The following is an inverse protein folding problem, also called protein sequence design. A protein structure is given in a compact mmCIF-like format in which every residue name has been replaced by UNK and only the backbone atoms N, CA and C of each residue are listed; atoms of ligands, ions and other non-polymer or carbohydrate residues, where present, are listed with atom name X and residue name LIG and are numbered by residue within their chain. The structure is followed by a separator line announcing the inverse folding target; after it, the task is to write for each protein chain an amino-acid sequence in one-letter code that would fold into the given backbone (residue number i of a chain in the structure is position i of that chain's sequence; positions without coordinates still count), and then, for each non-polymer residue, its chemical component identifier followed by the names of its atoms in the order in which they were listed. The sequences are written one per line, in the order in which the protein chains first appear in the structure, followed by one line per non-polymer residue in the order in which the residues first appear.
data_IF_337853354824
#
_entry.id   IF_337853354824
#
_cell.length_a   1.000
_cell.length_b   1.000
_cell.length_c   1.000
_cell.angle_alpha   90.00
_cell.angle_beta   90.00
_cell.angle_gamma   90.00
#
_symmetry.space_group_name_H-M   'P 1'
#
loop_
_entity.id
_entity.type
_entity.pdbx_description
1 polymer ?
#
# COMPACT_ATOMS: atom_id res chain seq x y z
N UNK A 1 4.61 25.03 -2.38
CA UNK A 1 4.43 23.67 -2.71
C UNK A 1 4.09 22.82 -4.49
N UNK A 2 4.67 23.18 -5.12
CA UNK A 2 4.96 22.34 -6.26
C UNK A 2 3.73 20.98 -6.44
N UNK A 3 2.67 21.21 -7.27
CA UNK A 3 1.83 20.13 -7.29
C UNK A 3 2.51 18.95 -7.73
N UNK A 4 3.63 18.35 -6.94
CA UNK A 4 4.68 17.26 -8.03
C UNK A 4 3.81 15.97 -7.91
N UNK A 5 3.77 14.99 -8.95
CA UNK A 5 3.80 13.90 -9.45
C UNK A 5 3.08 12.41 -8.76
N UNK A 6 1.77 12.61 -8.63
CA UNK A 6 1.57 11.25 -8.29
C UNK A 6 1.30 10.92 -9.69
N UNK A 7 1.75 11.53 -10.90
CA UNK A 7 1.33 10.40 -12.12
C UNK A 7 3.14 9.78 -12.29
N UNK A 8 3.68 10.28 -11.23
CA UNK A 8 4.88 9.06 -11.73
C UNK A 8 4.99 7.88 -11.52
N UNK A 9 4.26 7.48 -10.45
CA UNK A 9 4.43 5.95 -10.33
C UNK A 9 3.69 4.94 -11.25
N UNK A 10 2.25 5.50 -11.66
CA UNK A 10 1.73 4.95 -12.19
C UNK A 10 2.07 4.75 -13.72
N UNK A 11 2.39 6.55 -14.04
CA UNK A 11 2.93 6.51 -15.37
C UNK A 11 4.67 5.73 -15.90
N UNK A 12 5.22 5.51 -14.86
CA UNK A 12 6.37 5.00 -14.64
C UNK A 12 5.85 3.11 -14.77
N UNK A 13 4.68 2.76 -14.17
CA UNK A 13 4.72 0.95 -14.25
C UNK A 13 4.11 1.22 -16.25
N UNK A 14 3.25 2.11 -16.11
CA UNK A 14 2.56 2.59 -18.00
C UNK A 14 4.14 2.67 -18.98
N UNK A 15 4.60 3.20 -19.00
CA UNK A 15 5.57 3.28 -19.64
C UNK A 15 6.83 2.31 -19.75
N UNK A 16 7.21 1.52 -18.42
CA UNK A 16 8.47 0.60 -18.27
C UNK A 16 7.63 -0.73 -18.84
N UNK A 17 6.48 -0.79 -18.41
CA UNK A 17 5.98 -2.33 -18.48
C UNK A 17 4.92 -2.68 -19.41
N UNK A 18 4.00 -1.62 -19.51
CA UNK A 18 3.26 -1.61 -20.56
C UNK A 18 3.56 -1.43 -21.90
N UNK A 19 3.97 -0.19 -21.98
CA UNK A 19 4.16 0.45 -23.12
C UNK A 19 4.95 -0.40 -24.25
N UNK A 20 6.29 -0.74 -23.18
CA UNK A 20 7.52 -0.70 -23.81
C UNK A 20 7.27 -2.64 -24.36
N UNK A 21 6.17 -3.60 -23.64
CA UNK A 21 5.85 -4.76 -24.06
C UNK A 21 4.80 -5.06 -24.85
N UNK A 22 4.15 -4.00 -25.26
CA UNK A 22 2.58 -3.66 -25.94
C UNK A 22 1.91 -4.60 -25.23
N UNK A 23 1.67 -5.10 -24.34
CA UNK A 23 1.01 -5.82 -23.56
C UNK A 23 -0.60 -5.69 -24.18
N UNK A 24 -1.11 -4.15 -24.00
CA UNK A 24 -2.12 -4.04 -23.89
C UNK A 24 -2.35 -3.04 -25.09
N UNK A 25 -3.71 -2.82 -26.01
CA UNK A 25 -4.05 -1.38 -26.44
C UNK A 25 -4.52 -0.85 -25.84
N UNK A 26 -4.33 0.89 -26.26
CA UNK A 26 -4.78 1.93 -25.60
C UNK A 26 -5.82 1.76 -25.17
N UNK A 27 -7.36 0.94 -26.05
CA UNK A 27 -8.72 1.10 -25.82
C UNK A 27 -8.84 -0.44 -24.64
N UNK A 28 -7.83 -0.73 -24.18
CA UNK A 28 -8.35 -1.61 -22.80
C UNK A 28 -7.43 -1.45 -21.75
N UNK A 29 -6.81 -0.25 -21.65
CA UNK A 29 -6.48 0.02 -20.64
C UNK A 29 -6.83 1.43 -19.97
N UNK A 30 -7.38 1.79 -18.74
CA UNK A 30 -7.55 2.46 -18.05
C UNK A 30 -6.54 3.60 -16.80
N UNK A 31 -6.01 4.45 -17.18
CA UNK A 31 -4.98 4.84 -15.85
C UNK A 31 -5.90 6.42 -15.17
N UNK A 32 -5.71 6.16 -14.28
CA UNK A 32 -6.34 7.21 -13.57
C UNK A 32 -5.57 8.08 -13.36
N UNK A 33 -6.87 9.21 -13.33
CA UNK A 33 -6.34 10.58 -14.11
C UNK A 33 -5.38 11.40 -15.01
N UNK A 34 -5.19 9.87 -16.24
CA UNK A 34 -4.95 10.74 -17.50
C UNK A 34 -6.03 10.62 -18.64
N UNK A 35 -7.30 9.83 -18.60
CA UNK A 35 -8.55 9.65 -19.50
C UNK A 35 -9.80 10.30 -18.24
N UNK A 36 -10.86 10.77 -19.56
CA UNK A 36 -12.11 10.82 -19.34
C UNK A 36 -12.96 9.56 -18.75
N UNK A 37 -13.63 9.42 -18.38
CA UNK A 37 -14.29 7.62 -18.61
C UNK A 37 -15.64 7.77 -18.76
N UNK A 38 -15.44 7.08 -20.06
CA UNK A 38 -17.32 6.53 -20.20
C UNK A 38 -17.60 5.12 -19.65
N UNK A 39 -18.57 5.70 -18.75
CA UNK A 39 -18.82 4.64 -17.83
C UNK A 39 -19.49 2.95 -18.82
N UNK A 40 -19.69 3.03 -20.20
CA UNK A 40 -20.26 2.24 -21.34
C UNK A 40 -18.51 1.52 -21.54
N UNK A 41 -17.79 1.78 -21.54
CA UNK A 41 -16.65 1.00 -22.20
C UNK A 41 -15.83 -0.02 -20.67
N UNK A 42 -15.77 -0.97 -20.94
CA UNK A 42 -15.08 -1.75 -20.30
C UNK A 42 -13.76 -1.96 -20.57
N UNK A 43 -12.57 -2.18 -19.80
CA UNK A 43 -11.17 -2.38 -19.54
C UNK A 43 -10.67 -3.38 -19.10
N UNK A 44 -9.99 -4.26 -19.93
CA UNK A 44 -8.73 -5.77 -19.45
C UNK A 44 -8.03 -4.91 -18.45
N UNK A 45 -7.47 -3.72 -18.41
CA UNK A 45 -6.65 -3.09 -17.79
C UNK A 45 -6.78 -2.53 -17.04
N UNK A 46 -6.70 -1.80 -15.57
CA UNK A 46 -6.91 -0.58 -14.68
C UNK A 46 -5.82 -0.50 -13.70
N UNK A 47 -5.11 0.70 -14.04
CA UNK A 47 -4.24 0.93 -13.51
C UNK A 47 -4.39 2.24 -12.73
N UNK A 48 -4.61 2.15 -11.05
CA UNK A 48 -4.98 3.09 -10.25
C UNK A 48 -3.63 3.15 -8.94
N UNK A 49 -3.60 4.17 -8.24
CA UNK A 49 -2.83 4.79 -7.26
C UNK A 49 -3.91 5.11 -6.14
N UNK A 50 -3.50 4.54 -5.15
CA UNK A 50 -4.67 5.39 -3.58
C UNK A 50 -4.00 6.69 -3.51
N UNK A 51 -5.02 8.50 -3.12
CA UNK A 51 -4.60 8.78 -3.26
C UNK A 51 -3.62 9.61 -1.83
N UNK A 52 -2.40 9.83 -1.54
CA UNK A 52 -1.72 9.74 -0.56
C UNK A 52 -2.01 11.54 0.24
N UNK A 53 -2.26 12.18 -0.39
CA UNK A 53 -2.77 13.53 -0.07
C UNK A 53 -3.96 14.03 0.86
N UNK A 54 -5.12 12.88 1.13
CA UNK A 54 -5.90 13.31 1.42
C UNK A 54 -6.48 12.94 3.26
N UNK A 55 -6.07 13.47 3.91
CA UNK A 55 -6.01 13.79 5.39
C UNK A 55 -7.68 13.16 6.27
N UNK A 56 -7.90 13.28 4.96
CA UNK A 56 -10.25 13.12 5.48
C UNK A 56 -10.53 11.85 3.90
N UNK A 57 -9.52 10.57 3.63
CA UNK A 57 -10.11 9.84 3.07
C UNK A 57 -11.47 9.09 4.09
N UNK A 58 -12.15 9.04 3.94
CA UNK A 58 -13.17 8.48 4.46
C UNK A 58 -13.12 6.82 4.06
N UNK A 59 -13.93 5.93 4.49
CA UNK A 59 -14.11 4.48 3.85
C UNK A 59 -15.09 4.22 3.10
N UNK A 60 -16.08 5.56 2.81
CA UNK A 60 -16.47 6.05 1.47
C UNK A 60 -16.33 6.29 0.18
N UNK A 61 -15.17 6.87 0.21
CA UNK A 61 -14.23 7.21 -0.86
C UNK A 61 -13.61 5.80 -1.82
N UNK A 62 -13.16 5.00 -0.41
CA UNK A 62 -12.25 4.07 -1.53
C UNK A 62 -13.45 2.76 -1.62
N UNK A 63 -14.09 2.73 -1.09
CA UNK A 63 -15.59 1.45 -1.95
C UNK A 63 -16.03 2.54 -3.02
N UNK A 64 -16.46 3.72 -3.24
CA UNK A 64 -17.12 4.54 -4.25
C UNK A 64 -15.73 4.05 -4.98
N UNK A 65 -14.62 4.38 -5.04
CA UNK A 65 -13.49 3.93 -6.27
C UNK A 65 -13.38 2.40 -6.82
N UNK A 66 -13.47 1.59 -5.81
CA UNK A 66 -13.40 -0.04 -5.56
C UNK A 66 -14.81 -0.34 -6.20
N UNK A 67 -16.31 0.08 -6.44
CA UNK A 67 -17.29 -0.31 -7.18
C UNK A 67 -17.09 0.52 -8.51
N UNK A 68 -16.85 1.58 -8.73
CA UNK A 68 -16.51 1.77 -10.09
C UNK A 68 -15.36 1.40 -10.88
N UNK A 69 -14.51 0.70 -10.06
CA UNK A 69 -13.18 -0.24 -11.01
C UNK A 69 -14.37 -0.95 -11.34
N UNK A 70 -15.31 -2.28 -10.58
CA UNK A 70 -15.63 -3.12 -10.67
C UNK A 70 -16.71 -3.26 -11.95
N UNK A 71 -17.13 -1.66 -11.73
CA UNK A 71 -18.28 -1.39 -13.03
C UNK A 71 -17.47 -0.72 -14.63
N UNK A 72 -16.53 -0.58 -15.09
CA UNK A 72 -15.92 -0.56 -15.84
C UNK A 72 -14.65 -1.52 -16.33
N UNK A 73 -14.74 -2.41 -14.94
CA UNK A 73 -13.88 -3.85 -15.24
C UNK A 73 -14.32 -4.79 -16.67
N UNK A 74 -13.41 -5.34 -17.35
CA UNK A 74 -14.01 -6.70 -18.54
C UNK A 74 -14.41 -7.85 -17.58
N UNK A 75 -14.85 -8.79 -18.28
CA UNK A 75 -14.72 -10.38 -17.48
C UNK A 75 -13.32 -10.76 -17.51
N UNK A 76 -12.35 -11.37 -17.00
CA UNK A 76 -10.98 -11.47 -16.63
C UNK A 76 -10.11 -10.49 -16.78
N UNK A 77 -10.66 -9.53 -16.46
CA UNK A 77 -10.02 -8.03 -16.74
C UNK A 77 -8.77 -8.10 -15.09
N UNK A 78 -7.90 -7.19 -15.23
CA UNK A 78 -7.35 -6.66 -13.80
C UNK A 78 -7.14 -5.34 -13.51
N UNK A 79 -6.94 -4.97 -12.53
CA UNK A 79 -6.73 -4.04 -11.50
C UNK A 79 -5.81 -4.12 -10.64
N UNK A 80 -4.57 -3.42 -11.03
CA UNK A 80 -3.16 -3.15 -10.23
C UNK A 80 -3.48 -1.49 -9.23
N UNK A 81 -3.63 -1.98 -8.41
CA UNK A 81 -3.74 -0.80 -7.53
C UNK A 81 -2.32 -0.63 -6.80
N UNK A 82 -1.98 0.64 -6.34
CA UNK A 82 -0.78 1.19 -6.18
C UNK A 82 -1.15 1.57 -4.48
N UNK A 83 -0.72 1.21 -3.52
CA UNK A 83 -1.13 1.15 -1.83
C UNK A 83 0.06 1.51 -1.14
N UNK A 84 -0.68 2.46 -0.21
CA UNK A 84 0.66 2.31 1.12
C UNK A 84 0.53 1.25 1.68
N UNK A 85 1.62 0.38 1.85
CA UNK A 85 1.85 -1.08 2.21
C UNK A 85 1.14 -1.01 3.95
N UNK A 86 0.78 0.46 4.53
CA UNK A 86 0.20 0.38 5.60
C UNK A 86 -1.50 -0.07 6.00
N UNK A 87 -2.03 0.16 4.92
CA UNK A 87 -3.43 -0.58 4.53
C UNK A 87 -3.93 -1.74 4.50
N UNK A 88 -2.75 -2.33 4.38
CA UNK A 88 -2.56 -3.90 4.29
C UNK A 88 -2.65 -4.80 6.13
N UNK A 89 -2.40 -4.20 6.65
CA UNK A 89 -2.03 -4.47 8.09
C UNK A 89 -2.76 -3.36 8.79
N UNK A 90 -3.01 -2.02 9.29
CA UNK A 90 -3.43 -1.58 10.22
C UNK A 90 -5.00 -1.53 10.60
N UNK A 91 -5.38 -1.45 11.94
CA UNK A 91 -6.68 -1.61 12.29
C UNK A 91 -7.15 -0.36 12.07
N UNK A 92 -6.61 0.81 11.28
CA UNK A 92 -7.96 1.71 11.00
C UNK A 92 -8.27 1.32 9.92
N UNK A 93 -7.27 0.59 8.82
CA UNK A 93 -8.18 0.30 7.47
C UNK A 93 -8.46 -1.15 7.62
N UNK A 94 -9.23 -1.64 8.14
CA UNK A 94 -9.74 -2.98 8.16
C UNK A 94 -10.76 -2.89 7.65
N UNK A 95 -11.87 -2.26 7.44
CA UNK A 95 -13.11 -1.96 6.74
C UNK A 95 -12.42 -1.70 5.16
N UNK A 96 -11.48 -1.09 4.76
CA UNK A 96 -11.04 -1.04 3.51
C UNK A 96 -10.38 -2.50 2.75
N UNK A 97 -10.17 -3.11 4.10
CA UNK A 97 -9.66 -4.62 3.43
C UNK A 97 -10.85 -5.72 3.55
N UNK A 98 -11.98 -5.55 4.08
CA UNK A 98 -13.00 -6.14 4.19
C UNK A 98 -13.90 -5.68 2.88
N UNK A 99 -13.54 -4.61 2.35
CA UNK A 99 -15.00 -3.82 1.30
C UNK A 99 -13.97 -4.58 -0.06
N UNK A 100 -12.90 -4.51 0.18
CA UNK A 100 -11.72 -5.21 -1.32
C UNK A 100 -11.73 -6.66 -1.72
N UNK A 101 -11.94 -7.43 -0.74
CA UNK A 101 -11.92 -8.88 -0.43
C UNK A 101 -13.34 -8.97 -1.03
N UNK A 102 -14.71 -8.38 -0.23
CA UNK A 102 -16.02 -8.94 -0.42
C UNK A 102 -16.47 -8.34 -2.35
N UNK A 103 -15.49 -7.30 -3.04
CA UNK A 103 -15.68 -6.51 -4.18
C UNK A 103 -14.59 -7.18 -4.85
N UNK A 104 -13.93 -8.14 -4.64
CA UNK A 104 -12.91 -8.21 -5.62
C UNK A 104 -12.34 -9.68 -5.23
N UNK A 105 -11.99 -10.53 -5.93
CA UNK A 105 -10.38 -11.54 -6.00
C UNK A 105 -9.59 -10.96 -5.76
N UNK A 106 -8.71 -11.31 -4.98
CA UNK A 106 -7.01 -10.52 -4.78
C UNK A 106 -6.46 -11.87 -5.06
N UNK A 107 -6.10 -11.33 -6.41
CA UNK A 107 -4.87 -12.69 -6.67
C UNK A 107 -3.46 -12.79 -6.21
N UNK A 108 -3.10 -11.13 -6.16
CA UNK A 108 -1.52 -11.10 -5.91
C UNK A 108 -1.43 -9.63 -4.44
N UNK A 109 -0.92 -10.06 -3.98
CA UNK A 109 -0.33 -8.50 -3.40
C UNK A 109 1.29 -8.77 -3.54
N UNK A 110 2.06 -7.79 -4.11
CA UNK A 110 3.71 -7.21 -3.94
C UNK A 110 3.89 -6.13 -2.60
N UNK A 111 4.94 -6.57 -1.80
CA UNK A 111 5.34 -5.67 -1.14
C UNK A 111 6.49 -5.10 -1.49
N UNK A 112 7.03 -3.92 -1.61
CA UNK A 112 8.03 -3.63 -2.41
C UNK A 112 9.07 -2.61 -1.37
N UNK A 113 9.74 -3.45 -0.73
CA UNK A 113 10.97 -3.28 0.72
C UNK A 113 12.20 -2.59 -0.26
N UNK A 114 12.35 -1.91 -1.63
CA UNK A 114 13.32 -0.78 -2.27
C UNK A 114 13.26 0.28 -1.50
N UNK A 115 14.18 0.60 -0.85
CA UNK A 115 14.33 1.97 -0.15
C UNK A 115 14.51 3.27 -1.54
N UNK A 116 13.80 4.25 -1.29
CA UNK A 116 13.58 5.61 -2.22
C UNK A 116 13.10 4.68 -3.73
N UNK A 117 12.63 3.52 -3.97
CA UNK A 117 12.24 3.32 -5.19
C UNK A 117 11.26 4.47 -5.77
N UNK A 118 10.08 4.87 -5.05
CA UNK A 118 9.95 6.23 -5.40
C UNK A 118 10.85 7.62 -4.69
N UNK A 119 11.80 8.14 -5.67
CA UNK A 119 12.30 9.33 -5.26
C UNK A 119 11.94 9.97 -4.43
N UNK A 120 10.69 10.04 -3.94
CA UNK A 120 9.81 11.07 -3.13
C UNK A 120 8.83 11.05 -1.71
N UNK A 121 9.23 9.92 -1.49
CA UNK A 121 8.23 8.99 -0.56
C UNK A 121 9.25 8.36 0.21
N UNK A 122 8.99 8.56 1.78
CA UNK A 122 9.29 7.90 2.81
C UNK A 122 8.08 6.58 3.42
N UNK A 123 7.31 6.77 2.27
CA UNK A 123 6.54 5.82 2.45
C UNK A 123 6.58 4.31 1.37
N UNK A 124 6.51 3.12 2.51
CA UNK A 124 6.26 1.74 1.79
C UNK A 124 4.84 1.94 1.12
N UNK A 125 5.63 1.00 -0.50
CA UNK A 125 4.01 0.86 -0.82
C UNK A 125 3.93 -0.51 -1.23
N UNK A 126 2.63 -0.49 -1.89
CA UNK A 126 2.72 -2.39 -1.94
C UNK A 126 1.64 -2.51 -3.37
N UNK A 127 1.68 -3.47 -4.60
CA UNK A 127 1.07 -3.58 -5.68
C UNK A 127 -0.11 -4.73 -4.87
N UNK A 128 -1.32 -4.23 -5.55
CA UNK A 128 -2.50 -4.86 -5.41
C UNK A 128 -3.02 -5.79 -6.46
N UNK A 129 -3.31 -6.71 -6.81
CA UNK A 129 -3.22 -7.50 -8.06
C UNK A 129 -5.25 -7.96 -8.23
N UNK A 130 -5.89 -7.36 -8.38
CA UNK A 130 -7.17 -7.37 -8.58
C UNK A 130 -8.11 -8.14 -9.49
N UNK A 131 -8.69 -9.12 -9.31
CA UNK A 131 -9.82 -9.92 -10.87
C UNK A 131 -11.50 -9.46 -10.41
N UNK A 132 -11.79 -9.57 -11.12
CA UNK A 132 -13.34 -10.00 -10.86
C UNK A 132 -13.80 -11.19 -9.82
N UNK A 133 -14.51 -11.29 -9.23
CA UNK A 133 -14.68 -12.32 -7.66
C UNK A 133 -14.53 -13.69 -8.60
N UNK A 134 -13.74 -14.50 -9.31
CA UNK A 134 -13.83 -15.98 -9.45
C UNK A 134 -13.35 -16.64 -7.59
N UNK A 135 -14.21 -17.33 -7.40
CA UNK A 135 -13.90 -18.39 -6.63
C UNK A 135 -12.64 -19.35 -6.36
N UNK A 136 -11.20 -18.24 -5.69
CA UNK A 136 -10.29 -18.78 -5.24
C UNK A 136 -9.92 -18.66 -3.91
N UNK A 137 -9.42 -19.73 -3.56
CA UNK A 137 -9.08 -19.81 -1.85
C UNK A 137 -7.82 -19.28 -1.65
N UNK A 138 -6.76 -18.69 -2.18
CA UNK A 138 -5.31 -18.45 -2.15
C UNK A 138 -4.94 -17.18 -3.12
N UNK A 139 -4.29 -16.44 -1.72
CA UNK A 139 -3.48 -15.27 -2.47
C UNK A 139 -2.21 -15.26 -2.37
N UNK A 140 -1.95 -15.02 -3.74
CA UNK A 140 -0.32 -14.90 -3.74
C UNK A 140 0.55 -13.71 -3.95
N UNK A 141 1.20 -13.76 -2.55
CA UNK A 141 2.30 -12.97 -1.68
C UNK A 141 3.67 -12.77 -2.11
N UNK A 142 3.99 -11.72 -2.57
CA UNK A 142 5.45 -11.11 -3.04
C UNK A 142 6.32 -10.16 -1.81
N UNK A 143 7.39 -10.61 -1.72
CA UNK A 143 8.15 -9.24 -1.47
C UNK A 143 9.16 -8.94 -2.24
N UNK A 144 9.37 -7.81 -2.36
CA UNK A 144 10.37 -7.39 -3.85
C UNK A 144 11.36 -6.34 -3.41
N UNK A 145 12.07 -6.86 -3.31
CA UNK A 145 13.69 -6.12 -2.71
C UNK A 145 14.80 -5.69 -3.88
N UNK A 146 14.37 -6.07 -5.23
CA UNK A 146 15.54 -5.00 -6.31
C UNK A 146 14.31 -4.90 -7.22
N UNK A 147 14.98 -4.64 -7.85
CA UNK A 147 14.26 -3.49 -9.49
C UNK A 147 13.80 -5.09 -10.19
N UNK A 148 14.76 -6.32 -10.97
CA UNK A 148 14.49 -7.07 -11.48
C UNK A 148 13.55 -7.89 -10.65
N UNK A 149 13.45 -8.07 -9.80
CA UNK A 149 12.42 -8.95 -8.86
C UNK A 149 10.89 -8.11 -9.56
N UNK A 150 10.84 -6.81 -9.58
CA UNK A 150 9.60 -6.22 -9.47
C UNK A 150 9.50 -6.65 -11.46
N UNK A 151 10.51 -6.15 -12.20
CA UNK A 151 10.53 -6.52 -13.50
C UNK A 151 9.92 -7.78 -13.97
N UNK A 152 10.34 -8.48 -12.90
CA UNK A 152 9.93 -10.70 -13.21
C UNK A 152 7.70 -10.41 -12.87
N UNK A 153 8.35 -9.84 -11.54
CA UNK A 153 6.97 -9.71 -10.72
C UNK A 153 5.67 -9.65 -12.30
N UNK A 154 5.75 -8.60 -12.61
CA UNK A 154 5.38 -7.69 -13.91
C UNK A 154 5.07 -8.54 -14.84
N UNK A 155 5.87 -9.05 -15.26
CA UNK A 155 6.12 -9.76 -16.41
C UNK A 155 5.34 -11.40 -16.44
N UNK A 156 5.12 -11.69 -15.26
CA UNK A 156 4.70 -12.74 -15.11
C UNK A 156 3.38 -12.34 -14.55
N UNK A 157 2.56 -11.20 -13.80
CA UNK A 157 1.48 -11.21 -13.78
C UNK A 157 1.07 -10.51 -15.42
N UNK A 158 1.54 -10.09 -16.39
CA UNK A 158 1.46 -10.07 -17.97
C UNK A 158 1.01 -11.23 -18.60
N UNK A 159 1.74 -12.17 -18.44
CA UNK A 159 1.84 -13.24 -19.29
C UNK A 159 0.57 -14.27 -18.86
N UNK A 160 0.14 -13.61 -17.35
CA UNK A 160 -0.81 -14.78 -16.49
C UNK A 160 -0.42 -15.76 -16.05
N UNK A 161 1.08 -16.06 -15.57
CA UNK A 161 1.68 -16.45 -14.83
C UNK A 161 2.03 -16.45 -13.29
N UNK A 162 1.16 -16.11 -12.17
CA UNK A 162 1.36 -15.81 -11.02
C UNK A 162 1.57 -16.71 -10.24
N UNK A 163 1.77 -17.91 -10.95
CA UNK A 163 2.88 -19.46 -9.99
C UNK A 163 3.86 -19.31 -10.24
N UNK A 164 4.92 -17.95 -10.46
CA UNK A 164 6.23 -18.85 -10.65
C UNK A 164 6.30 -19.06 -9.34
N UNK A 165 7.80 -20.43 -8.82
CA UNK A 165 7.60 -20.44 -7.61
C UNK A 165 8.92 -19.69 -7.08
N UNK A 166 9.82 -18.78 -7.35
CA UNK A 166 10.83 -18.52 -7.03
C UNK A 166 10.84 -16.90 -5.85
N UNK A 167 9.70 -16.45 -5.78
CA UNK A 167 9.34 -15.53 -4.70
C UNK A 167 8.13 -15.20 -4.04
N UNK A 168 7.49 -16.49 -3.76
CA UNK A 168 6.07 -16.64 -3.36
C UNK A 168 5.56 -17.10 -2.20
N UNK A 169 5.28 -16.20 -1.73
CA UNK A 169 4.63 -17.15 -0.32
C UNK A 169 3.10 -17.26 -0.91
N UNK A 170 2.37 -18.66 -0.45
CA UNK A 170 0.83 -18.82 -1.12
C UNK A 170 0.15 -18.69 0.60
N UNK A 171 -0.84 -17.73 0.61
CA UNK A 171 -1.55 -17.28 2.00
C UNK A 171 -2.87 -18.26 1.73
N UNK A 172 -3.57 -19.17 2.38
CA UNK A 172 -4.74 -19.32 2.10
C UNK A 172 -5.71 -18.61 3.04
N UNK A 173 -7.02 -18.20 2.49
CA UNK A 173 -8.23 -17.31 2.82
C UNK A 173 -8.29 -17.46 4.44
N UNK A 174 -8.58 -19.01 4.70
CA UNK A 174 -8.63 -19.39 5.96
C UNK A 174 -7.52 -18.98 6.70
N UNK A 175 -6.32 -18.92 6.77
CA UNK A 175 -5.22 -18.59 7.01
C UNK A 175 -4.92 -16.83 7.73
N UNK A 176 -6.35 -16.20 6.45
CA UNK A 176 -6.07 -15.13 7.20
C UNK A 176 -6.40 -14.42 8.54
N UNK A 177 -5.35 -13.55 9.39
CA UNK A 177 -6.19 -13.60 10.77
C UNK A 177 -6.28 -12.13 10.52
N UNK A 178 -7.34 -11.54 10.99
CA UNK A 178 -7.59 -9.86 11.05
C UNK A 178 -8.33 -9.37 9.89
N UNK A 179 -8.27 -10.31 9.37
CA UNK A 179 -8.24 -9.03 7.51
C UNK A 179 -6.44 -8.99 7.28
N UNK A 180 -5.60 -9.35 8.12
CA UNK A 180 -4.34 -8.44 7.14
C UNK A 180 -3.50 -9.62 6.10
N UNK A 181 -3.59 -8.54 5.55
CA UNK A 181 -3.08 -8.69 4.20
C UNK A 181 -1.40 -8.60 3.57
N UNK A 182 -0.47 -8.28 4.63
CA UNK A 182 0.28 -7.83 4.85
C UNK A 182 1.25 -9.42 4.04
N UNK A 183 1.82 -9.52 3.31
CA UNK A 183 3.41 -10.66 3.04
C UNK A 183 4.26 -10.80 3.89
N UNK A 184 4.64 -9.79 4.69
CA UNK A 184 5.45 -9.80 5.57
C UNK A 184 4.80 -10.47 6.85
N UNK A 185 3.94 -10.47 7.40
CA UNK A 185 3.38 -11.04 8.43
C UNK A 185 2.94 -12.75 8.61
N UNK A 186 3.32 -12.81 7.25
CA UNK A 186 3.27 -14.29 7.03
C UNK A 186 4.54 -14.78 6.89
N UNK A 187 5.36 -14.57 6.82
CA UNK A 187 7.03 -14.92 6.71
C UNK A 187 7.08 -15.91 7.86
N UNK A 188 8.04 -17.18 7.95
CA UNK A 188 7.78 -18.20 8.78
C UNK A 188 9.05 -17.34 10.13
N UNK A 189 9.67 -16.85 10.10
CA UNK A 189 10.56 -15.76 11.16
C UNK A 189 9.31 -15.27 11.93
N UNK A 190 8.20 -14.38 11.15
CA UNK A 190 7.22 -14.22 12.19
C UNK A 190 6.79 -14.84 12.84
N UNK A 191 5.90 -15.75 12.38
CA UNK A 191 4.87 -16.87 12.63
C UNK A 191 6.17 -17.21 14.01
N UNK A 192 7.49 -17.98 14.15
CA UNK A 192 8.30 -18.25 14.70
C UNK A 192 8.16 -17.29 16.08
N UNK A 193 8.45 -16.14 16.01
CA UNK A 193 8.64 -15.46 17.33
C UNK A 193 7.02 -15.23 17.64
N UNK A 194 5.95 -15.42 16.84
CA UNK A 194 4.52 -15.01 17.43
C UNK A 194 4.62 -16.44 18.18
N UNK A 195 4.57 -17.54 17.83
CA UNK A 195 4.39 -18.96 18.55
C UNK A 195 5.37 -19.02 20.09
N UNK A 196 7.03 -18.41 19.85
CA UNK A 196 7.77 -18.23 21.11
C UNK A 196 6.89 -17.02 22.05
N UNK A 197 6.55 -16.27 21.81
CA UNK A 197 5.95 -14.67 22.29
C UNK A 197 4.17 -15.28 23.10
N UNK A 198 3.59 -16.54 22.25
CA UNK A 198 2.54 -16.71 23.12
C UNK A 198 2.77 -17.57 24.54
N UNK A 199 3.46 -18.37 24.49
CA UNK A 199 4.40 -18.75 25.77
C UNK A 199 4.24 -17.47 26.95
N UNK A 200 4.17 -16.70 26.93
CA UNK A 200 4.42 -15.81 27.82
C UNK A 200 3.69 -14.52 27.88
N UNK A 201 2.56 -14.52 29.40
CA UNK A 201 1.79 -13.39 29.48
C UNK A 201 1.58 -11.83 29.11
N UNK A 202 1.56 -11.72 27.98
CA UNK A 202 1.95 -10.08 27.56
C UNK A 202 0.92 -9.06 28.69
N UNK A 203 1.73 -8.45 28.76
CA UNK A 203 0.73 -7.13 29.37
C UNK A 203 1.20 -5.65 28.65
N UNK A 204 -0.06 -5.00 28.64
CA UNK A 204 0.23 -3.91 27.87
C UNK A 204 1.06 -2.93 28.38
N UNK A 205 1.53 -2.52 27.52
CA UNK A 205 2.81 -1.48 27.86
C UNK A 205 2.46 -0.09 28.65
N UNK A 206 0.85 0.22 28.57
CA UNK A 206 -0.09 1.90 28.98
C UNK A 206 -0.48 0.53 30.42
N UNK A 207 -0.42 -0.88 30.38
CA UNK A 207 -0.89 -0.81 32.04
C UNK A 207 0.46 -1.48 32.86
N UNK A 208 1.84 -1.16 32.30
CA UNK A 208 2.98 -1.29 32.82
C UNK A 208 3.97 0.28 33.45
N UNK A 209 3.01 1.22 33.02
CA UNK A 209 3.56 2.27 32.57
C UNK A 209 2.88 3.83 32.15
N UNK A 210 2.65 4.43 32.67
CA UNK A 210 2.37 5.67 32.67
C UNK A 210 2.39 6.25 31.52
N UNK A 211 1.98 6.14 30.67
CA UNK A 211 2.30 6.99 28.74
C UNK A 211 1.92 8.27 29.18
N UNK A 212 2.90 9.21 29.78
CA UNK A 212 2.53 10.63 29.61
C UNK A 212 2.43 11.22 27.96
N UNK A 213 1.47 11.78 27.59
CA UNK A 213 1.05 11.99 26.59
C UNK A 213 1.72 13.61 26.27
N UNK A 214 2.85 14.35 25.82
CA UNK A 214 3.27 15.34 26.06
C UNK A 214 2.15 16.40 25.30
N UNK A 215 2.11 17.75 25.83
CA UNK A 215 1.04 18.45 24.92
C UNK A 215 1.35 18.75 23.28
N UNK A 216 0.45 18.49 22.61
CA UNK A 216 0.69 19.20 20.93
C UNK A 216 0.19 20.64 21.35
N UNK A 217 1.79 21.91 21.37
CA UNK A 217 0.85 23.28 21.35
C UNK A 217 0.73 23.46 19.96
N UNK A 218 -0.34 24.53 20.01
CA UNK A 218 -0.80 25.02 18.64
C UNK A 218 0.77 26.10 18.12
N UNK A 219 0.66 26.11 16.93
CA UNK A 219 2.05 26.68 16.55
C UNK A 219 1.57 28.47 17.02
N UNK A 220 0.20 28.95 17.43
CA UNK A 220 -0.41 30.25 17.32
C UNK A 220 0.11 30.54 19.09
N UNK A 221 0.41 29.52 19.92
CA UNK A 221 1.25 29.65 21.48
C UNK A 221 2.38 29.55 21.07
N UNK A 222 3.82 29.54 20.07
CA UNK A 222 4.73 29.25 20.29
C UNK A 222 5.55 30.58 19.97
N UNK A 223 5.78 31.16 20.82
CA UNK A 223 6.33 32.59 20.99
C UNK A 223 7.75 32.25 20.61
N UNK A 224 8.55 33.17 19.59
CA UNK A 224 9.94 33.16 19.06
C UNK A 224 10.78 33.40 20.33
N UNK A 225 10.58 33.80 21.90
CA UNK A 225 11.07 34.07 22.49
C UNK A 225 10.64 33.66 24.06
N UNK A 226 11.03 32.86 25.07
CA UNK A 226 10.66 32.73 26.49
C UNK A 226 11.37 31.95 26.62
N UNK A 227 10.81 31.73 28.47
CA UNK A 227 11.54 31.11 29.28
C UNK A 227 11.83 29.40 28.84
N UNK A 228 11.14 28.63 28.27
CA UNK A 228 10.70 27.02 27.41
C UNK A 228 11.43 27.01 26.25
N UNK A 229 12.40 26.33 25.95
CA UNK A 229 13.18 26.47 24.62
C UNK A 229 12.39 24.57 24.36
N UNK A 230 11.35 24.95 22.86
CA UNK A 230 10.67 24.08 22.24
C UNK A 230 11.89 23.21 21.35
N UNK A 231 12.12 22.26 21.44
CA UNK A 231 13.22 21.67 20.86
C UNK A 231 12.39 20.23 19.97
N UNK A 232 12.15 20.27 18.57
CA UNK A 232 11.67 19.38 18.09
C UNK A 232 12.68 18.02 17.85
N UNK A 233 12.10 16.82 17.78
CA UNK A 233 12.96 15.80 17.69
C UNK A 233 13.83 15.33 16.88
N UNK A 234 13.01 15.48 15.68
CA UNK A 234 13.91 15.87 14.26
C UNK A 234 14.99 16.83 14.47
N UNK A 235 15.31 18.09 15.59
CA UNK A 235 16.48 18.42 15.47
C UNK A 235 17.65 17.96 16.56
N UNK A 236 17.25 16.62 17.21
CA UNK A 236 18.01 16.50 17.69
C UNK A 236 18.64 15.39 17.01
N UNK A 237 20.55 15.54 16.78
CA UNK A 237 21.61 14.72 16.32
C UNK A 237 22.41 14.75 16.88
N UNK A 238 23.13 13.26 17.56
CA UNK A 238 24.49 13.11 18.05
C UNK A 238 24.21 14.06 19.28
N UNK A 239 23.42 14.03 19.91
CA UNK A 239 23.37 14.87 21.54
C UNK A 239 23.62 16.11 21.34
N UNK A 240 23.36 16.64 20.27
CA UNK A 240 23.01 18.16 20.05
C UNK A 240 21.85 18.51 18.98
N UNK A 241 21.71 19.89 19.17
CA UNK A 241 20.53 20.39 18.63
C UNK A 241 20.84 21.16 17.29
N UNK A 242 20.06 20.93 16.14
CA UNK A 242 20.70 21.75 14.88
C UNK A 242 19.07 22.39 14.43
N UNK A 243 19.35 23.43 13.62
CA UNK A 243 18.70 24.00 13.42
C UNK A 243 18.30 25.72 13.80
N UNK A 244 18.50 26.83 13.08
CA UNK A 244 18.16 27.65 13.22
C UNK A 244 17.25 28.05 14.13
N UNK A 245 17.49 28.64 15.62
CA UNK A 245 15.95 29.56 16.31
C UNK A 245 15.03 29.73 15.25
N UNK A 246 13.75 29.89 15.52
CA UNK A 246 13.19 30.58 14.88
C UNK A 246 13.32 32.31 14.46
#
# INVERSE_FOLDING_TARGET
MKEYENFGLLNHIFENYIKKHHIFDKTDLYIEGEMDVEVDIKYRLILSDFPFKYRKLTSSIYIEKLLFFKEILESEGLVILIIPSNLLFSKASENFRTDLQHLFYIEAIASVSIPNYFNFSFVSFSFIILKEAIKQNIINSFILNSQEEIDLFFKNIFNGLVNSSLLRISISKDKIENNILDPNYYQEEYLEIEKELSNYQLKKLGDLAELLRGMRYRREILVEEGEINFIRVRNLQNNKIFGKGA
#
